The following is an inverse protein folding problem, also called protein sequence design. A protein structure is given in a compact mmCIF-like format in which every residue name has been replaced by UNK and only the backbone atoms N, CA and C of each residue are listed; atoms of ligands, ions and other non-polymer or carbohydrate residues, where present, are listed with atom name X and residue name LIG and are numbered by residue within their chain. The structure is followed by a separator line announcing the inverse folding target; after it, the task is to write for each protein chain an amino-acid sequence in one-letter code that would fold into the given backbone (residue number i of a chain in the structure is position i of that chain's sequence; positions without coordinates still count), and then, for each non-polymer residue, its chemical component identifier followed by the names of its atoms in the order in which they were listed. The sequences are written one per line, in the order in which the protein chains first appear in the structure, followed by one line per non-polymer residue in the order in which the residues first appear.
data_IF_769059934327
#
_entry.id   IF_769059934327
#
_cell.length_a   1.000
_cell.length_b   1.000
_cell.length_c   1.000
_cell.angle_alpha   90.00
_cell.angle_beta   90.00
_cell.angle_gamma   90.00
#
_symmetry.space_group_name_H-M   'P 1'
#
loop_
_entity.id
_entity.type
_entity.pdbx_description
1 polymer ?
#
# COMPACT_ATOMS: atom_id res chain seq x y z
N UNK A 1 21.50 3.80 -15.91
CA UNK A 1 20.78 4.77 -14.89
C UNK A 1 21.27 5.66 -13.99
N UNK A 2 20.79 6.95 -13.35
CA UNK A 2 21.19 7.19 -11.83
C UNK A 2 20.01 7.09 -11.22
N UNK A 3 20.27 6.72 -10.27
CA UNK A 3 18.61 6.69 -9.38
C UNK A 3 18.63 7.59 -8.77
N UNK A 4 16.90 8.08 -8.97
CA UNK A 4 16.27 9.40 -8.36
C UNK A 4 16.20 9.40 -7.02
N UNK A 5 16.44 10.81 -6.70
CA UNK A 5 16.08 10.73 -5.24
C UNK A 5 15.27 11.46 -4.81
N UNK A 6 14.21 11.38 -5.45
CA UNK A 6 12.72 11.81 -5.19
C UNK A 6 11.56 10.51 -5.86
N UNK A 7 10.86 10.79 -5.31
CA UNK A 7 9.54 9.77 -6.15
C UNK A 7 8.85 11.01 -7.19
N UNK A 8 8.88 10.31 -8.20
CA UNK A 8 8.55 10.85 -9.76
C UNK A 8 7.16 11.51 -9.26
N UNK A 9 6.77 12.28 -10.66
CA UNK A 9 5.37 13.01 -10.60
C UNK A 9 4.56 12.36 -11.05
N UNK A 10 4.54 11.65 -11.40
CA UNK A 10 3.12 10.59 -11.76
C UNK A 10 4.04 8.98 -11.57
N UNK A 11 2.70 8.23 -11.48
CA UNK A 11 2.97 6.97 -11.23
C UNK A 11 3.76 6.03 -12.60
N UNK A 12 5.33 5.29 -12.57
CA UNK A 12 5.32 4.08 -13.36
C UNK A 12 5.66 3.09 -12.37
N UNK A 13 5.20 1.99 -13.42
CA UNK A 13 5.60 0.80 -12.54
C UNK A 13 7.08 0.92 -12.04
N UNK A 14 7.63 -0.11 -11.25
CA UNK A 14 8.99 -0.25 -10.79
C UNK A 14 9.54 1.20 -10.25
N UNK A 15 8.97 2.01 -10.16
CA UNK A 15 9.51 3.74 -9.24
C UNK A 15 10.36 3.57 -8.10
N UNK A 16 9.80 2.35 -7.35
CA UNK A 16 10.19 2.32 -6.47
C UNK A 16 11.75 1.69 -5.81
N UNK A 17 12.33 0.84 -6.86
CA UNK A 17 13.11 0.26 -7.48
C UNK A 17 14.51 1.36 -8.24
N UNK A 18 13.77 2.06 -8.81
CA UNK A 18 14.29 3.28 -9.13
C UNK A 18 15.11 4.61 -8.18
N UNK A 19 14.61 4.80 -6.99
CA UNK A 19 14.64 5.30 -6.03
C UNK A 19 16.62 5.16 -5.40
N UNK A 20 16.64 6.09 -5.36
CA UNK A 20 18.04 6.10 -4.49
C UNK A 20 18.11 5.89 -3.02
N UNK A 21 18.22 4.24 -2.76
CA UNK A 21 17.95 3.70 -1.15
C UNK A 21 18.65 4.58 0.19
N UNK A 22 19.33 5.42 -0.55
CA UNK A 22 19.79 5.79 0.64
C UNK A 22 19.17 7.15 1.30
N UNK A 23 18.28 7.51 0.58
CA UNK A 23 17.19 8.61 1.02
C UNK A 23 16.05 8.56 1.94
N UNK A 24 16.00 8.92 2.83
CA UNK A 24 14.85 7.86 3.61
C UNK A 24 13.78 7.94 3.11
N UNK A 25 12.72 8.29 2.25
CA UNK A 25 12.17 8.10 1.27
C UNK A 25 12.01 6.96 0.63
N UNK A 26 12.63 6.49 0.40
CA UNK A 26 13.41 5.22 -0.29
C UNK A 26 13.25 4.05 1.16
N UNK A 27 14.07 4.54 2.02
CA UNK A 27 13.63 3.52 3.11
C UNK A 27 12.76 3.25 3.42
N UNK A 28 11.73 4.36 3.94
CA UNK A 28 10.54 4.27 3.90
C UNK A 28 9.44 3.43 3.45
N UNK A 29 9.90 3.62 2.10
CA UNK A 29 8.59 3.50 1.02
C UNK A 29 9.18 1.92 1.03
N UNK A 30 10.21 1.26 0.88
CA UNK A 30 11.25 -0.40 0.92
C UNK A 30 10.20 -1.08 2.47
N UNK A 31 10.28 -0.27 3.41
CA UNK A 31 10.01 -0.97 4.44
C UNK A 31 8.27 -1.18 4.41
N UNK A 32 7.76 0.00 4.40
CA UNK A 32 6.23 -0.44 3.08
C UNK A 32 6.04 -1.67 2.43
N UNK A 33 6.92 -1.75 1.55
CA UNK A 33 6.69 -2.79 0.28
C UNK A 33 7.00 -3.44 0.85
N UNK A 34 7.95 -4.04 2.32
CA UNK A 34 8.31 -4.81 2.92
C UNK A 34 6.88 -5.84 4.05
N UNK A 35 6.55 -4.94 4.51
CA UNK A 35 5.70 -4.99 6.04
C UNK A 35 4.78 -5.96 4.44
N UNK A 36 3.82 -5.05 3.73
CA UNK A 36 2.79 -5.30 2.86
C UNK A 36 3.07 -6.40 2.05
N UNK A 37 3.98 -6.56 2.00
CA UNK A 37 4.26 -8.05 0.86
C UNK A 37 4.19 -9.35 1.71
N UNK A 38 5.13 -9.03 3.01
CA UNK A 38 5.23 -10.00 3.79
C UNK A 38 3.79 -10.86 4.24
N UNK A 39 2.59 -9.95 4.41
CA UNK A 39 1.34 -10.09 5.10
C UNK A 39 0.72 -11.17 3.74
N UNK A 40 1.18 -10.36 2.33
CA UNK A 40 0.67 -11.66 1.18
C UNK A 40 1.51 -12.88 1.12
N UNK A 41 2.79 -13.48 2.21
CA UNK A 41 3.32 -14.58 1.70
C UNK A 41 4.76 -14.17 1.24
N UNK A 42 5.14 -13.21 1.36
CA UNK A 42 6.62 -12.71 0.72
C UNK A 42 6.52 -12.07 -0.40
N UNK A 43 7.50 -11.46 -1.10
CA UNK A 43 7.61 -11.10 -2.39
C UNK A 43 7.61 -11.92 -4.06
N UNK A 44 8.15 -13.19 -3.16
CA UNK A 44 8.47 -13.79 -4.44
C UNK A 44 6.97 -15.01 -4.63
N UNK A 45 6.52 -15.33 -3.41
CA UNK A 45 5.23 -16.02 -3.85
C UNK A 45 3.89 -14.72 -4.76
N UNK A 46 4.22 -13.63 -4.98
CA UNK A 46 3.15 -12.97 -5.39
C UNK A 46 3.04 -12.94 -7.29
N UNK A 47 2.01 -13.03 -7.59
CA UNK A 47 2.02 -12.83 -9.06
C UNK A 47 2.66 -11.61 -9.61
N UNK A 48 2.59 -11.11 -10.69
CA UNK A 48 2.92 -9.84 -11.46
C UNK A 48 2.13 -8.81 -11.41
N UNK A 49 0.34 -8.83 -10.98
CA UNK A 49 -0.65 -8.43 -10.40
C UNK A 49 -0.59 -8.19 -9.32
N UNK A 50 0.00 -9.12 -8.40
CA UNK A 50 -0.18 -8.66 -7.01
C UNK A 50 1.23 -7.58 -6.44
N UNK A 51 2.36 -7.72 -7.73
CA UNK A 51 3.25 -7.18 -7.37
C UNK A 51 2.69 -5.16 -7.49
N UNK A 52 2.32 -5.42 -9.24
CA UNK A 52 2.02 -4.30 -9.49
C UNK A 52 0.96 -3.57 -8.68
N UNK A 53 -0.55 -3.91 -8.14
CA UNK A 53 -1.34 -3.52 -6.92
C UNK A 53 -0.75 -3.26 -5.78
N UNK A 54 0.71 -3.31 -5.27
CA UNK A 54 1.34 -3.24 -4.00
C UNK A 54 1.63 -1.55 -4.43
N UNK A 55 2.65 -1.73 -5.52
CA UNK A 55 3.21 -0.41 -5.91
C UNK A 55 2.46 0.52 -6.22
N UNK A 56 1.31 0.25 -6.79
CA UNK A 56 0.05 1.38 -6.52
C UNK A 56 -0.52 2.04 -5.52
N UNK A 57 -0.93 0.98 -4.04
CA UNK A 57 -0.82 1.34 -3.11
C UNK A 57 -0.17 2.00 -2.40
N UNK A 58 1.40 1.81 -2.48
CA UNK A 58 2.28 2.38 -1.74
C UNK A 58 2.52 3.86 -2.15
N UNK A 59 2.20 3.92 -3.84
CA UNK A 59 2.14 5.53 -5.04
C UNK A 59 0.86 6.04 -4.23
N UNK A 60 -0.15 5.65 -4.12
CA UNK A 60 -1.24 6.47 -3.37
C UNK A 60 -1.31 7.12 -2.02
N UNK A 61 -0.47 5.95 -0.99
CA UNK A 61 0.02 6.00 0.18
C UNK A 61 0.78 7.67 0.27
N UNK A 62 1.62 7.56 -0.65
CA UNK A 62 2.44 8.62 -0.32
C UNK A 62 2.03 10.07 -0.86
N UNK A 63 1.61 9.74 -2.13
CA UNK A 63 0.56 11.03 -2.58
C UNK A 63 -0.27 11.55 -1.60
N UNK A 64 -1.70 10.34 -1.03
CA UNK A 64 -2.02 11.11 0.26
C UNK A 64 -1.70 11.92 1.28
N UNK A 65 -0.49 11.19 1.90
CA UNK A 65 0.13 11.78 2.82
C UNK A 65 1.15 12.85 2.62
N UNK A 66 1.17 13.63 1.33
CA UNK A 66 1.96 14.46 0.45
C UNK A 66 0.57 15.45 0.50
N UNK A 67 -0.03 15.42 0.02
CA UNK A 67 -1.78 16.32 0.09
C UNK A 67 -1.93 16.48 1.73
N UNK A 68 -1.86 15.75 2.58
CA UNK A 68 -2.59 16.20 4.01
C UNK A 68 -1.17 16.54 4.59
N UNK A 69 -0.05 16.62 4.20
CA UNK A 69 1.08 17.86 4.80
C UNK A 69 1.00 19.08 4.33
N UNK A 70 0.52 18.92 3.08
CA UNK A 70 -0.05 20.45 2.59
C UNK A 70 -1.01 20.89 3.31
N UNK A 71 -1.87 20.40 3.95
CA UNK A 71 -2.89 21.13 4.14
C UNK A 71 -2.36 21.18 5.67
N UNK A 72 -1.85 20.12 6.05
CA UNK A 72 -1.09 21.30 7.52
C UNK A 72 -0.44 22.54 7.46
N UNK A 73 0.55 22.43 6.08
CA UNK A 73 0.95 23.81 6.26
C UNK A 73 0.29 24.79 5.70
N UNK A 74 -1.16 24.73 5.41
CA UNK A 74 -1.73 25.57 5.49
C UNK A 74 -2.16 25.98 4.06
N UNK A 75 -1.82 25.17 3.19
CA UNK A 75 -2.05 24.95 1.56
C UNK A 75 -3.83 24.70 1.43
N UNK A 76 -4.63 24.31 0.15
CA UNK A 76 -5.73 24.21 0.30
C UNK A 76 -5.48 22.94 -0.60
N UNK A 77 -6.58 22.02 -0.43
CA UNK A 77 -6.26 20.48 -0.77
C UNK A 77 -7.85 20.04 -1.42
N UNK A 78 -7.73 19.45 -2.92
CA UNK A 78 -8.69 19.26 -3.61
C UNK A 78 -9.33 17.71 -3.31
N UNK A 79 -10.31 18.07 -2.31
CA UNK A 79 -11.02 17.42 -1.30
C UNK A 79 -11.48 16.04 -2.12
N UNK A 80 -12.06 16.47 -3.68
CA UNK A 80 -12.90 15.69 -4.70
C UNK A 80 -11.69 14.43 -5.28
N UNK A 81 -10.24 14.86 -5.31
CA UNK A 81 -9.01 13.94 -5.89
C UNK A 81 -8.84 13.12 -4.89
N UNK A 82 -9.00 13.56 -3.35
CA UNK A 82 -8.21 13.43 -1.83
C UNK A 82 -9.45 12.20 -2.00
N UNK A 83 -10.59 12.39 -1.54
CA UNK A 83 -11.46 10.93 -1.85
C UNK A 83 -11.61 10.15 -2.73
N UNK A 84 -11.22 10.38 -3.86
CA UNK A 84 -11.20 9.45 -5.26
C UNK A 84 -9.64 8.77 -4.80
N UNK A 85 -8.76 9.39 -4.90
CA UNK A 85 -7.54 8.46 -4.17
C UNK A 85 -7.44 7.39 -2.82
N UNK A 86 -8.42 7.64 -1.79
CA UNK A 86 -8.65 7.43 -0.36
C UNK A 86 -9.21 6.00 -0.77
N UNK A 87 -10.32 6.23 -1.55
CA UNK A 87 -11.38 5.20 -2.09
C UNK A 87 -10.75 4.13 -3.07
N UNK A 88 -9.64 4.90 -3.97
CA UNK A 88 -9.23 3.75 -4.51
C UNK A 88 -8.07 2.81 -4.09
N UNK A 89 -7.65 3.53 -2.81
CA UNK A 89 -6.62 2.54 -1.84
C UNK A 89 -7.32 1.65 -1.43
N UNK A 90 -8.47 1.48 -0.85
CA UNK A 90 -9.05 1.33 -0.20
C UNK A 90 -9.77 -0.27 -0.81
N UNK A 91 -9.90 0.07 -2.51
CA UNK A 91 -10.35 -1.13 -3.07
C UNK A 91 -8.87 -1.57 -3.42
N UNK A 92 -7.84 -1.05 -3.40
CA UNK A 92 -6.79 -2.27 -3.87
C UNK A 92 -6.13 -2.71 -2.48
N UNK A 93 -6.20 -2.61 -1.66
CA UNK A 93 -6.18 -3.21 -0.26
C UNK A 93 -6.81 -4.02 -0.03
N UNK A 94 -8.62 -4.15 -0.38
CA UNK A 94 -9.60 -5.01 -0.38
C UNK A 94 -9.38 -6.39 -1.43
N UNK A 95 -8.61 -6.05 -2.48
CA UNK A 95 -8.27 -6.95 -3.73
C UNK A 95 -6.84 -7.46 -3.73
N UNK A 96 -5.84 -6.32 -2.68
CA UNK A 96 -4.51 -7.27 -2.39
C UNK A 96 -4.86 -8.37 -1.20
N UNK A 97 -6.79 -9.14 -0.85
CA UNK A 97 -6.71 -9.92 0.14
C UNK A 97 -6.47 -9.30 1.73
N UNK A 98 -5.98 -8.15 2.01
CA UNK A 98 -6.43 -7.10 3.38
C UNK A 98 -7.82 -7.28 3.93
N UNK A 99 -8.19 -8.15 3.79
CA UNK A 99 -9.98 -8.35 4.76
C UNK A 99 -9.40 -7.86 5.99
N UNK A 100 -10.43 -7.06 6.36
CA UNK A 100 -10.46 -6.56 7.57
C UNK A 100 -10.58 -7.57 8.33
N UNK A 101 -10.21 -7.19 9.25
CA UNK A 101 -9.27 -8.40 10.55
C UNK A 101 -10.66 -8.33 10.86
N UNK A 102 -11.21 -9.69 10.60
CA UNK A 102 -11.78 -10.47 11.26
C UNK A 102 -11.47 -10.60 13.00
N UNK A 103 -12.39 -9.80 14.23
CA UNK A 103 -12.18 -10.61 15.10
C UNK A 103 -13.00 -11.74 14.94
N UNK A 104 -11.50 -13.11 14.85
CA UNK A 104 -11.78 -14.21 15.04
C UNK A 104 -12.41 -15.02 16.20
N UNK A 105 -13.71 -15.00 16.28
CA UNK A 105 -14.07 -15.84 17.74
C UNK A 105 -13.35 -17.05 17.42
N UNK A 106 -12.96 -17.45 18.60
CA UNK A 106 -12.03 -18.60 19.43
C UNK A 106 -12.17 -19.55 18.43
N UNK A 107 -10.96 -20.90 18.74
CA UNK A 107 -10.36 -22.01 18.45
C UNK A 107 -11.60 -22.78 18.07
N UNK A 108 -12.05 -22.82 19.39
CA UNK A 108 -13.55 -23.27 19.50
C UNK A 108 -14.87 -23.24 18.75
N UNK A 109 -14.52 -21.64 18.15
CA UNK A 109 -15.87 -21.53 17.09
C UNK A 109 -15.76 -22.45 15.83
N UNK A 110 -14.13 -21.84 15.16
CA UNK A 110 -13.68 -22.97 14.12
C UNK A 110 -13.89 -24.28 14.04
N UNK A 111 -13.39 -24.85 15.27
CA UNK A 111 -14.06 -26.31 15.23
C UNK A 111 -15.57 -26.96 15.19
N UNK A 112 -16.46 -26.21 15.66
CA UNK A 112 -17.83 -26.32 16.14
C UNK A 112 -18.60 -25.85 14.30
N UNK A 113 -18.32 -25.06 13.58
CA UNK A 113 -18.53 -24.92 12.26
C UNK A 113 -17.91 -25.87 11.03
N UNK A 114 -17.19 -26.48 11.59
CA UNK A 114 -16.60 -27.71 10.82
C UNK A 114 -17.30 -29.17 10.35
N UNK A 115 -17.67 -29.13 11.99
CA UNK A 115 -18.46 -30.52 12.71
C UNK A 115 -19.85 -30.27 11.92
N UNK A 116 -20.53 -29.56 11.73
CA UNK A 116 -21.75 -29.29 11.45
C UNK A 116 -22.20 -29.12 9.64
N UNK A 117 -21.05 -30.00 8.63
CA UNK A 117 -20.94 -29.65 7.50
C UNK A 117 -21.12 -31.31 7.04
#
# INVERSE_FOLDING_TARGET
MPKSKAVPFSFQNGWLDELDGRTGIAQVMRLRFDALTYDLGGTDALSYQQRSLVERALWLEYWLADQERLLATGFELDIGKWVQATNSLQGLYSKLGLAKAKHTKDITEYLSSKAKS
#
